data_IF_980216236293
#
_entry.id   IF_980216236293
#
_cell.length_a   1.000
_cell.length_b   1.000
_cell.length_c   1.000
_cell.angle_alpha   90.00
_cell.angle_beta   90.00
_cell.angle_gamma   90.00
#
_symmetry.space_group_name_H-M   'P 1'
#
loop_
_entity.id
_entity.type
_entity.pdbx_description
1 polymer ?
#
# COMPACT_ATOMS: atom_id res chain seq x y z
N UNK A 1 25.83 10.24 -15.88
CA UNK A 1 24.92 8.58 -15.88
C UNK A 1 23.67 9.50 -15.20
N UNK A 2 22.63 9.10 -16.06
CA UNK A 2 21.29 9.56 -15.64
C UNK A 2 20.90 9.43 -13.93
N UNK A 3 20.01 10.40 -13.22
CA UNK A 3 19.95 9.67 -12.34
C UNK A 3 18.32 9.26 -11.98
N UNK A 4 18.34 7.55 -11.75
CA UNK A 4 17.14 6.91 -11.93
C UNK A 4 16.75 6.41 -10.52
N UNK A 5 17.20 7.22 -9.58
CA UNK A 5 16.81 6.99 -7.61
C UNK A 5 15.76 7.45 -7.84
N UNK A 6 15.06 8.03 -8.84
CA UNK A 6 13.11 8.24 -8.53
C UNK A 6 12.46 7.58 -9.36
N UNK A 7 12.96 6.52 -9.96
CA UNK A 7 12.59 5.83 -11.01
C UNK A 7 11.90 4.65 -10.02
N UNK A 8 10.51 4.35 -9.75
CA UNK A 8 9.73 3.07 -9.09
C UNK A 8 10.18 1.58 -9.62
N UNK A 9 10.96 1.75 -11.33
CA UNK A 9 10.94 0.41 -11.81
C UNK A 9 12.54 0.45 -12.14
N UNK A 10 12.98 -0.46 -12.24
CA UNK A 10 14.71 -0.41 -12.40
C UNK A 10 14.75 -1.31 -13.81
N UNK A 11 14.54 -0.12 -14.96
CA UNK A 11 14.86 -0.47 -16.69
C UNK A 11 16.10 -1.41 -16.66
N UNK A 12 17.04 -0.94 -15.89
CA UNK A 12 18.68 -1.04 -16.45
C UNK A 12 19.11 -2.33 -15.92
N UNK A 13 18.34 -3.36 -15.60
CA UNK A 13 19.27 -4.74 -15.49
C UNK A 13 18.22 -6.32 -15.12
N UNK A 14 17.02 -6.14 -14.96
CA UNK A 14 16.52 -7.04 -14.08
C UNK A 14 15.50 -8.04 -15.07
N UNK A 15 14.98 -9.14 -15.20
CA UNK A 15 14.33 -10.16 -15.64
C UNK A 15 12.97 -9.99 -14.75
N UNK A 16 12.58 -9.58 -13.88
CA UNK A 16 11.74 -9.41 -13.05
C UNK A 16 11.51 -7.68 -12.59
N UNK A 17 10.91 -6.69 -13.20
CA UNK A 17 11.47 -5.29 -12.71
C UNK A 17 9.87 -4.90 -11.68
N UNK A 18 9.07 -5.90 -11.53
CA UNK A 18 8.20 -5.91 -10.11
C UNK A 18 8.70 -6.34 -9.39
N UNK A 19 9.53 -7.12 -8.57
CA UNK A 19 10.01 -8.39 -7.78
C UNK A 19 11.00 -7.36 -6.48
N UNK A 20 10.25 -7.16 -5.35
CA UNK A 20 10.80 -6.51 -4.06
C UNK A 20 10.24 -4.83 -4.47
N UNK A 21 8.98 -4.62 -5.24
CA UNK A 21 8.78 -3.58 -5.03
C UNK A 21 7.76 -2.67 -3.88
N UNK A 22 7.39 -4.18 -3.42
CA UNK A 22 7.11 -3.86 -1.33
C UNK A 22 8.46 -3.74 -0.52
N UNK A 23 9.82 -4.37 -0.81
CA UNK A 23 10.55 -4.25 0.00
C UNK A 23 11.33 -2.95 -0.18
N UNK A 24 11.36 -2.19 -1.41
CA UNK A 24 11.73 -1.02 -1.94
C UNK A 24 10.96 0.49 -1.21
N UNK A 25 9.71 0.25 -2.03
CA UNK A 25 8.87 0.99 -1.45
C UNK A 25 8.14 1.10 -0.16
N UNK A 26 9.62 1.89 1.12
CA UNK A 26 9.13 2.27 2.04
C UNK A 26 7.88 2.95 2.39
N UNK A 27 7.33 3.62 1.20
CA UNK A 27 5.83 4.12 1.30
C UNK A 27 4.76 3.34 0.96
N UNK A 28 4.92 2.23 1.09
CA UNK A 28 3.57 1.52 1.19
C UNK A 28 3.55 0.85 2.41
N UNK A 29 5.08 0.97 3.48
CA UNK A 29 5.54 0.64 5.05
C UNK A 29 3.83 1.70 5.73
N UNK A 30 3.68 3.29 5.34
CA UNK A 30 2.67 3.29 6.40
C UNK A 30 1.14 2.77 6.16
N UNK A 31 0.62 2.42 4.63
CA UNK A 31 -0.63 1.92 4.63
C UNK A 31 -0.98 0.62 5.50
N UNK A 32 0.63 -0.62 5.61
CA UNK A 32 0.37 -1.56 6.25
C UNK A 32 0.20 -1.41 7.75
N UNK A 33 1.38 -0.25 8.24
CA UNK A 33 0.88 0.29 9.47
C UNK A 33 -0.04 0.83 10.36
N UNK A 34 -1.22 1.14 9.39
CA UNK A 34 -2.39 1.54 9.35
C UNK A 34 -3.28 0.80 9.31
N UNK A 35 -3.17 -0.69 8.91
CA UNK A 35 -4.02 -1.82 8.69
C UNK A 35 -3.86 -2.39 10.19
N UNK A 36 -2.27 -2.72 10.46
CA UNK A 36 -2.08 -3.19 11.64
C UNK A 36 -2.41 -2.57 12.64
N UNK A 37 -2.56 -1.38 12.87
CA UNK A 37 -3.03 -0.63 13.50
C UNK A 37 -4.61 -0.30 13.86
N UNK A 38 -5.07 -0.82 12.54
CA UNK A 38 -6.32 -0.58 12.50
C UNK A 38 -7.18 -2.15 13.46
N UNK A 39 -6.20 -3.62 13.37
CA UNK A 39 -6.62 -4.91 13.12
C UNK A 39 -6.12 -4.95 14.88
N UNK A 40 -4.94 -4.19 15.45
CA UNK A 40 -5.03 -4.43 16.86
C UNK A 40 -5.79 -3.47 17.75
N UNK A 41 -6.51 -2.19 16.91
CA UNK A 41 -7.93 -1.46 17.82
C UNK A 41 -9.10 -2.42 17.93
N UNK A 42 -9.00 -3.27 16.73
CA UNK A 42 -10.36 -4.15 16.69
C UNK A 42 -9.97 -5.43 17.71
N UNK A 43 -9.19 -5.78 17.85
CA UNK A 43 -9.03 -7.12 19.22
C UNK A 43 -9.07 -5.93 20.37
N UNK A 44 -8.69 -4.78 20.98
CA UNK A 44 -8.93 -4.15 21.81
C UNK A 44 -10.40 -3.85 22.40
N UNK A 45 -10.81 -3.66 20.97
CA UNK A 45 -12.55 -3.42 21.13
C UNK A 45 -13.79 -4.13 20.92
N UNK A 46 -13.09 -5.47 20.70
CA UNK A 46 -13.88 -6.71 21.57
C UNK A 46 -13.67 -7.24 22.65
N UNK A 47 -12.63 -7.46 23.18
CA UNK A 47 -11.74 -7.37 24.78
C UNK A 47 -12.73 -6.42 25.43
N UNK A 48 -13.29 -5.14 25.27
CA UNK A 48 -13.86 -4.37 25.82
C UNK A 48 -14.99 -4.41 26.07
N UNK A 49 -15.83 -5.00 24.91
CA UNK A 49 -17.00 -5.29 24.89
C UNK A 49 -17.16 -6.70 25.76
N UNK A 50 -16.10 -7.57 25.73
CA UNK A 50 -15.95 -8.93 26.65
C UNK A 50 -16.36 -8.70 28.37
N UNK A 51 -15.40 -7.40 28.48
CA UNK A 51 -15.37 -7.33 30.09
C UNK A 51 -16.51 -6.22 30.72
N UNK A 52 -17.37 -5.98 29.74
CA UNK A 52 -18.51 -4.87 29.86
C UNK A 52 -18.50 -3.21 29.65
N UNK A 53 -16.89 -3.01 28.82
CA UNK A 53 -16.78 -1.56 28.73
C UNK A 53 -17.27 -1.35 27.28
N UNK A 54 -18.79 -1.48 27.18
CA UNK A 54 -19.50 -0.76 25.83
C UNK A 54 -18.79 0.69 25.20
N UNK A 55 -18.79 2.01 26.06
CA UNK A 55 -17.95 3.07 25.56
C UNK A 55 -16.12 2.32 24.80
N UNK A 56 -15.43 1.73 25.85
CA UNK A 56 -14.24 1.55 25.49
C UNK A 56 -14.67 1.05 23.74
N UNK A 57 -15.58 -0.06 23.73
CA UNK A 57 -15.55 -1.09 22.64
C UNK A 57 -15.90 -0.21 21.41
N UNK A 58 -17.16 1.06 21.51
CA UNK A 58 -17.52 1.63 20.50
C UNK A 58 -16.11 2.48 19.97
N UNK A 59 -15.12 3.13 21.01
CA UNK A 59 -14.28 3.84 20.53
C UNK A 59 -13.23 2.82 19.27
N UNK A 60 -12.88 1.44 20.47
CA UNK A 60 -11.71 0.73 19.47
C UNK A 60 -12.11 0.50 18.09
N UNK A 61 -14.10 0.18 17.88
CA UNK A 61 -14.38 -0.19 16.41
C UNK A 61 -14.26 1.10 15.51
N UNK A 62 -14.33 1.90 15.91
CA UNK A 62 -14.61 3.66 15.16
C UNK A 62 -12.58 3.46 14.90
N UNK A 63 -11.99 3.49 15.62
CA UNK A 63 -10.55 3.66 15.43
C UNK A 63 -10.41 2.44 14.85
N UNK A 64 -10.67 1.29 14.50
CA UNK A 64 -9.85 0.00 13.76
C UNK A 64 -11.05 0.91 12.01
N UNK A 65 -11.87 1.21 12.13
CA UNK A 65 -12.61 1.30 10.16
C UNK A 65 -11.39 2.47 9.93
N UNK A 66 -11.60 3.75 11.01
CA UNK A 66 -10.39 4.79 10.71
C UNK A 66 -9.19 4.35 10.24
N UNK A 67 -8.47 3.36 10.78
CA UNK A 67 -7.26 3.25 10.86
C UNK A 67 -6.95 2.07 9.43
N UNK A 68 -7.75 0.80 9.41
CA UNK A 68 -7.68 -0.11 8.69
C UNK A 68 -8.24 0.75 7.38
N UNK A 69 -9.14 1.22 6.94
CA UNK A 69 -9.71 2.12 5.95
C UNK A 69 -8.85 3.28 5.94
N UNK A 70 -7.75 3.72 6.22
CA UNK A 70 -7.20 4.61 5.57
C UNK A 70 -5.54 3.89 5.25
N UNK A 71 -5.88 3.03 5.96
CA UNK A 71 -4.44 1.87 5.46
C UNK A 71 -4.77 1.21 4.10
N UNK A 72 -5.85 0.85 4.01
CA UNK A 72 -6.06 0.13 2.30
C UNK A 72 -6.41 1.35 1.84
N UNK A 73 -6.71 2.68 2.08
CA UNK A 73 -7.33 3.30 0.54
C UNK A 73 -5.72 3.98 0.61
N UNK A 74 -4.86 4.26 1.28
CA UNK A 74 -3.38 4.66 1.11
C UNK A 74 -2.70 3.81 0.26
N UNK A 75 -2.68 2.10 0.72
CA UNK A 75 -2.07 1.01 -0.36
C UNK A 75 -2.94 1.14 -1.73
N UNK A 76 -4.21 1.56 -2.10
CA UNK A 76 -4.74 1.75 -3.13
C UNK A 76 -4.11 2.85 -3.63
N UNK A 77 -4.36 3.82 -3.68
CA UNK A 77 -3.61 4.92 -4.41
C UNK A 77 -2.70 4.72 -4.26
N UNK A 78 -1.41 4.10 -3.71
CA UNK A 78 -0.08 4.18 -4.26
C UNK A 78 0.20 3.21 -5.18
N UNK A 79 -0.73 1.84 -4.77
CA UNK A 79 -0.97 1.23 -6.32
C UNK A 79 -0.93 1.98 -7.93
N UNK A 80 -2.34 2.53 -7.67
CA UNK A 80 -2.52 3.27 -8.51
C UNK A 80 -2.01 4.40 -9.56
N UNK A 81 -1.15 4.86 -8.71
CA UNK A 81 0.09 5.93 -8.89
C UNK A 81 0.87 5.12 -9.73
N UNK A 82 1.57 4.04 -9.59
CA UNK A 82 2.61 3.14 -10.31
C UNK A 82 1.99 2.96 -11.18
N UNK A 83 0.85 2.52 -11.35
CA UNK A 83 0.01 2.02 -12.77
C UNK A 83 -0.50 3.20 -13.92
N UNK A 84 -0.51 4.15 -13.35
CA UNK A 84 -0.68 5.60 -14.09
C UNK A 84 1.03 5.88 -14.72
N UNK A 85 1.77 5.41 -14.04
CA UNK A 85 3.46 6.09 -14.43
C UNK A 85 3.75 5.24 -15.82
N UNK A 86 3.44 3.77 -15.18
CA UNK A 86 3.82 2.70 -16.10
C UNK A 86 2.99 2.66 -17.60
N UNK A 87 1.73 3.02 -17.38
CA UNK A 87 1.03 3.41 -18.53
C UNK A 87 1.51 4.61 -19.39
N UNK A 88 2.12 5.60 -18.58
CA UNK A 88 3.00 6.62 -19.47
C UNK A 88 3.90 6.50 -20.03
N UNK A 89 4.89 6.10 -19.21
CA UNK A 89 6.03 5.51 -19.53
C UNK A 89 5.72 4.44 -21.14
N UNK A 90 4.94 3.95 -20.88
CA UNK A 90 4.60 2.21 -22.07
C UNK A 90 4.56 3.71 -23.68
N UNK A 91 3.41 4.58 -23.09
CA UNK A 91 3.05 5.44 -24.44
C UNK A 91 4.41 6.28 -24.84
N UNK A 92 5.06 6.42 -24.23
CA UNK A 92 6.34 6.93 -24.65
C UNK A 92 7.31 6.15 -25.36
N UNK A 93 7.22 5.11 -24.98
CA UNK A 93 8.17 3.80 -25.45
C UNK A 93 7.32 2.79 -26.77
N UNK A 94 6.74 3.09 -27.69
CA UNK A 94 5.80 2.12 -28.08
C UNK A 94 6.85 0.79 -28.32
N UNK A 95 8.35 1.74 -28.45
CA UNK A 95 8.95 0.02 -28.78
C UNK A 95 9.74 -1.08 -27.71
N UNK A 96 8.85 -0.76 -27.08
CA UNK A 96 9.36 -1.65 -25.76
C UNK A 96 8.76 -3.04 -25.61
N UNK A 97 7.94 -4.19 -25.45
CA UNK A 97 6.87 -5.13 -24.92
C UNK A 97 6.27 -4.58 -23.65
N UNK A 98 4.90 -4.40 -24.04
CA UNK A 98 4.27 -3.89 -22.67
C UNK A 98 4.16 -5.27 -21.54
N UNK A 99 4.52 -5.08 -20.39
CA UNK A 99 4.08 -6.19 -19.29
C UNK A 99 3.53 -5.62 -18.43
N UNK A 100 2.26 -6.12 -18.24
CA UNK A 100 0.87 -5.73 -17.64
C UNK A 100 1.63 -5.55 -16.58
N UNK A 101 1.02 -4.46 -15.15
CA UNK A 101 1.25 -4.52 -13.94
C UNK A 101 0.10 -6.06 -13.42
N UNK A 102 1.22 -6.74 -12.56
CA UNK A 102 0.66 -7.87 -12.12
C UNK A 102 -0.54 -7.17 -11.04
N UNK A 103 -1.12 -7.89 -10.56
CA UNK A 103 -2.52 -7.62 -9.66
C UNK A 103 -2.49 -7.80 -8.09
#
# INVERSE_FOLDING_TARGET
MPNTSRDPVDHSRTYRQYAGETMKAGKNAVGLIGVALGVLSLVIALFSFANGSRTAGIVGVIMAVVLAGAGFAWIRYRHQKVVAKTEEWYRDHPEVPYEPPTA
#
